data_IF_716648976497
#
_entry.id   IF_716648976497
#
_cell.length_a   1.000
_cell.length_b   1.000
_cell.length_c   1.000
_cell.angle_alpha   90.00
_cell.angle_beta   90.00
_cell.angle_gamma   90.00
#
_symmetry.space_group_name_H-M   'P 1'
#
loop_
_entity.id
_entity.type
_entity.pdbx_description
1 polymer ?
#
# COMPACT_ATOMS: atom_id res chain seq x y z
N UNK A 1 1.10 -11.90 2.10
CA UNK A 1 1.99 -10.81 1.98
C UNK A 1 1.59 -10.15 3.05
N UNK A 2 2.29 -9.34 3.85
CA UNK A 2 2.09 -8.37 4.96
C UNK A 2 2.98 -6.96 4.33
N UNK A 3 2.66 -6.46 4.39
CA UNK A 3 3.13 -4.87 3.97
C UNK A 3 3.69 -4.10 5.39
N UNK A 4 4.59 -3.29 5.33
CA UNK A 4 5.20 -2.41 6.78
C UNK A 4 5.79 -1.36 5.59
N UNK A 5 5.11 0.14 6.01
CA UNK A 5 5.32 1.90 4.92
C UNK A 5 5.88 2.56 5.78
N UNK A 6 6.75 3.33 5.67
CA UNK A 6 7.14 4.57 6.46
C UNK A 6 6.36 5.85 5.46
N UNK A 7 5.89 6.94 5.69
CA UNK A 7 5.75 7.86 5.20
C UNK A 7 5.57 9.16 5.99
N UNK A 8 5.39 10.40 5.43
CA UNK A 8 4.79 11.55 6.03
C UNK A 8 3.68 11.88 5.02
N UNK A 9 2.67 12.85 5.86
CA UNK A 9 1.47 13.18 5.49
C UNK A 9 1.61 14.56 5.85
N UNK A 10 1.30 15.85 5.19
CA UNK A 10 1.74 16.69 4.76
C UNK A 10 -0.06 17.22 4.71
N UNK A 11 -0.92 18.15 5.41
CA UNK A 11 -2.31 18.81 5.24
C UNK A 11 -1.62 20.27 5.02
N UNK A 12 -2.09 20.47 3.62
CA UNK A 12 -1.68 21.82 3.04
C UNK A 12 -2.82 22.65 2.82
N UNK A 13 -4.13 22.31 2.97
CA UNK A 13 -5.37 23.16 3.44
C UNK A 13 -5.66 21.98 4.59
N UNK A 14 -6.24 22.79 5.68
CA UNK A 14 -6.84 22.66 6.95
C UNK A 14 -8.12 23.63 7.22
N UNK A 15 -9.12 22.97 6.73
CA UNK A 15 -10.42 23.88 7.36
C UNK A 15 -10.92 22.68 8.03
N UNK A 16 -12.04 23.40 8.51
CA UNK A 16 -13.04 22.48 9.71
C UNK A 16 -13.87 21.33 9.05
N UNK A 17 -14.46 22.12 8.08
CA UNK A 17 -15.56 21.35 6.58
C UNK A 17 -14.42 20.29 5.87
N UNK A 18 -13.59 20.67 5.42
CA UNK A 18 -12.59 19.81 4.55
C UNK A 18 -11.16 20.20 4.38
N UNK A 19 -10.64 19.03 4.39
CA UNK A 19 -9.00 18.97 4.35
C UNK A 19 -8.22 18.57 3.04
N UNK A 20 -7.54 18.75 2.82
CA UNK A 20 -6.46 18.51 1.64
C UNK A 20 -4.98 18.06 1.90
N UNK A 21 -4.31 16.97 1.55
CA UNK A 21 -2.94 16.66 2.26
C UNK A 21 -2.32 15.67 1.15
N UNK A 22 -1.19 15.92 0.92
CA UNK A 22 -0.31 14.95 0.01
C UNK A 22 0.51 13.82 1.07
N UNK A 23 0.63 12.63 1.00
CA UNK A 23 1.22 11.77 1.71
C UNK A 23 2.56 11.42 0.52
N UNK A 24 3.37 11.46 1.38
CA UNK A 24 4.78 10.89 0.72
C UNK A 24 5.23 9.26 1.43
N UNK A 25 5.09 8.03 0.72
CA UNK A 25 5.87 6.68 1.08
C UNK A 25 6.83 6.62 0.86
N UNK A 26 7.88 6.43 1.65
CA UNK A 26 9.44 6.64 1.33
C UNK A 26 9.77 5.39 1.47
N UNK A 27 9.26 4.39 2.32
CA UNK A 27 9.94 3.09 2.58
C UNK A 27 8.75 2.00 2.53
N UNK A 28 8.71 1.18 2.37
CA UNK A 28 7.98 0.13 2.44
C UNK A 28 8.74 -1.16 2.43
N UNK A 29 8.74 -2.23 3.68
CA UNK A 29 8.80 -3.92 3.68
C UNK A 29 7.83 -4.76 3.92
N UNK A 30 7.73 -5.78 2.90
CA UNK A 30 7.42 -6.62 2.56
C UNK A 30 7.66 -7.56 3.03
N UNK A 31 6.87 -8.53 3.76
CA UNK A 31 6.92 -9.55 4.18
C UNK A 31 5.85 -10.81 3.26
N UNK A 32 6.10 -11.68 2.45
CA UNK A 32 5.74 -13.12 1.94
C UNK A 32 5.73 -14.36 2.66
N UNK A 33 4.73 -15.32 2.80
CA UNK A 33 5.49 -16.59 2.70
C UNK A 33 4.10 -16.89 2.08
N UNK A 34 4.86 -18.11 1.42
CA UNK A 34 4.10 -19.05 -0.02
C UNK A 34 4.54 -20.67 0.13
N UNK A 35 3.47 -21.52 -0.20
CA UNK A 35 3.98 -22.51 -0.13
C UNK A 35 3.92 -22.84 -1.62
N UNK A 36 5.27 -23.79 -1.46
CA UNK A 36 5.48 -24.56 -3.01
C UNK A 36 5.38 -26.03 -2.89
N UNK A 37 4.54 -26.32 -4.20
CA UNK A 37 4.34 -27.98 -4.04
C UNK A 37 4.89 -28.54 -5.49
N UNK A 38 5.61 -29.24 -5.27
CA UNK A 38 6.68 -29.72 -6.50
C UNK A 38 6.67 -31.61 -6.53
N UNK A 39 6.71 -31.93 -7.58
CA UNK A 39 6.29 -33.56 -7.58
C UNK A 39 7.64 -33.73 -7.15
N UNK A 40 7.93 -35.04 -6.35
CA UNK A 40 9.31 -35.43 -5.86
C UNK A 40 9.99 -36.30 -7.20
N UNK A 41 10.90 -35.45 -7.70
CA UNK A 41 11.99 -36.28 -8.55
C UNK A 41 12.41 -37.53 -8.94
N UNK A 42 12.20 -38.12 -7.35
CA UNK A 42 12.79 -39.25 -6.91
C UNK A 42 11.66 -40.35 -6.82
N UNK A 43 10.39 -40.21 -6.57
CA UNK A 43 9.24 -40.99 -6.35
C UNK A 43 8.11 -40.18 -7.22
N UNK A 44 7.64 -40.43 -8.29
CA UNK A 44 6.50 -40.17 -9.37
C UNK A 44 5.41 -40.47 -8.47
N UNK A 45 4.34 -39.53 -9.03
CA UNK A 45 3.31 -39.24 -8.04
C UNK A 45 3.20 -39.04 -6.54
N UNK A 46 4.35 -38.34 -5.87
CA UNK A 46 4.00 -38.00 -4.64
C UNK A 46 4.78 -36.38 -4.87
N UNK A 47 3.99 -35.65 -3.82
CA UNK A 47 4.27 -34.27 -4.07
C UNK A 47 4.83 -33.54 -2.38
N UNK A 48 5.75 -33.10 -3.24
CA UNK A 48 6.29 -32.53 -1.43
C UNK A 48 5.84 -31.02 -1.66
N UNK A 49 5.63 -30.52 -0.79
CA UNK A 49 5.48 -28.88 0.05
C UNK A 49 6.08 -28.22 0.84
N UNK A 50 7.16 -27.45 0.57
CA UNK A 50 8.06 -26.52 0.90
C UNK A 50 7.24 -25.32 1.17
N UNK A 51 7.33 -24.75 2.87
CA UNK A 51 7.11 -23.88 3.08
C UNK A 51 8.35 -22.53 2.42
N UNK A 52 8.17 -21.38 1.60
CA UNK A 52 9.02 -20.59 1.33
C UNK A 52 8.49 -18.95 1.63
N UNK A 53 9.51 -18.49 2.57
CA UNK A 53 9.43 -17.29 3.05
C UNK A 53 10.81 -16.23 2.27
N UNK A 54 9.66 -14.95 2.43
CA UNK A 54 10.88 -13.66 1.40
C UNK A 54 10.62 -12.72 2.03
N UNK A 55 11.45 -12.19 2.05
CA UNK A 55 11.02 -10.30 2.47
C UNK A 55 11.92 -9.13 1.22
N UNK A 56 11.19 -7.86 1.28
CA UNK A 56 11.53 -7.19 0.20
C UNK A 56 11.80 -6.08 0.57
N UNK A 57 12.51 -5.23 0.61
CA UNK A 57 12.34 -3.55 1.18
C UNK A 57 12.97 -2.86 -0.08
N UNK A 58 12.06 -1.65 -0.15
CA UNK A 58 11.44 -1.39 -1.38
C UNK A 58 12.09 0.82 -0.62
N UNK A 59 12.44 1.18 -1.71
CA UNK A 59 12.59 3.00 -1.22
C UNK A 59 11.91 3.58 -2.30
N UNK A 60 10.65 3.19 -2.82
CA UNK A 60 9.74 3.92 -4.27
C UNK A 60 9.42 5.31 -3.71
N UNK A 61 9.56 5.91 -2.74
CA UNK A 61 9.29 7.69 -2.84
C UNK A 61 7.64 8.13 -3.57
N UNK A 62 6.67 7.22 -3.00
CA UNK A 62 5.09 7.73 -3.54
C UNK A 62 4.60 8.37 -3.38
N UNK A 63 4.45 9.58 -4.19
CA UNK A 63 3.70 10.76 -3.78
C UNK A 63 1.92 9.97 -3.90
N UNK A 64 1.23 10.67 -2.88
CA UNK A 64 -0.46 10.56 -2.83
C UNK A 64 -0.92 11.90 -2.13
N UNK A 65 -1.86 11.43 -2.89
CA UNK A 65 -3.16 13.18 -2.72
C UNK A 65 -4.69 12.82 -1.84
N UNK A 66 -5.04 13.40 -0.95
CA UNK A 66 -6.05 13.26 -0.28
C UNK A 66 -7.01 13.83 0.37
N UNK A 67 -8.12 14.14 0.64
CA UNK A 67 -9.38 15.00 1.15
C UNK A 67 -9.88 14.39 1.94
N UNK A 68 -9.80 14.70 3.47
CA UNK A 68 -10.96 14.57 4.08
C UNK A 68 -12.37 15.70 3.98
N UNK A 69 -13.62 15.14 4.11
CA UNK A 69 -14.61 15.82 4.14
C UNK A 69 -15.47 15.68 5.10
N UNK A 70 -15.48 16.70 6.16
CA UNK A 70 -16.65 16.18 7.01
C UNK A 70 -18.07 15.71 6.90
N UNK A 71 -18.35 15.02 7.77
CA UNK A 71 -19.51 14.04 7.67
C UNK A 71 -19.99 14.05 8.50
N UNK A 72 -20.99 15.19 9.27
CA UNK A 72 -21.57 14.60 11.02
C UNK A 72 -20.60 14.75 12.08
N UNK A 73 -20.71 13.83 12.89
CA UNK A 73 -19.66 13.75 13.83
C UNK A 73 -17.94 12.64 13.23
N UNK A 74 -17.79 12.72 11.63
CA UNK A 74 -16.26 12.01 11.46
C UNK A 74 -16.10 12.64 9.84
N UNK A 75 -15.38 12.16 9.41
CA UNK A 75 -14.89 12.78 7.97
C UNK A 75 -14.69 11.34 6.84
N UNK A 76 -15.20 11.73 5.66
CA UNK A 76 -14.75 10.76 4.81
C UNK A 76 -13.53 10.85 4.04
N UNK A 77 -12.94 9.92 4.11
CA UNK A 77 -11.33 10.31 3.25
C UNK A 77 -11.74 9.96 1.71
N UNK A 78 -11.32 10.59 1.06
CA UNK A 78 -11.32 9.92 -0.73
C UNK A 78 -9.26 10.46 -0.80
N UNK A 79 -8.87 9.26 -1.34
CA UNK A 79 -6.84 9.45 -1.18
C UNK A 79 -7.06 8.87 -2.63
N UNK A 80 -5.97 9.37 -3.34
CA UNK A 80 -5.05 8.51 -4.49
C UNK A 80 -3.80 8.45 -3.90
N UNK A 81 -3.14 7.29 -3.94
CA UNK A 81 -2.17 6.97 -2.92
C UNK A 81 -0.42 6.97 -3.72
N UNK A 82 -1.12 7.02 -4.98
CA UNK A 82 0.17 6.40 -6.06
C UNK A 82 -0.02 6.81 -7.30
N UNK A 83 0.01 8.28 -6.97
CA UNK A 83 -0.04 9.47 -8.17
C UNK A 83 1.39 8.95 -8.83
N UNK A 84 2.50 8.89 -8.18
CA UNK A 84 3.95 8.89 -9.04
C UNK A 84 4.72 8.15 -8.01
N UNK A 85 6.11 7.37 -8.76
CA UNK A 85 6.77 6.31 -7.74
C UNK A 85 8.22 7.07 -8.02
N UNK A 86 9.22 7.95 -8.14
CA UNK A 86 10.41 8.15 -8.44
C UNK A 86 11.29 6.63 -8.97
N UNK A 87 11.25 5.47 -8.00
CA UNK A 87 12.23 4.60 -8.48
C UNK A 87 11.59 3.64 -8.63
N UNK A 88 10.17 3.27 -9.09
CA UNK A 88 9.82 2.01 -9.68
C UNK A 88 9.45 2.13 -10.58
N UNK A 89 9.48 1.23 -11.41
CA UNK A 89 8.80 1.59 -13.37
C UNK A 89 8.13 1.13 -12.90
N UNK A 90 6.30 1.87 -13.70
CA UNK A 90 5.44 1.70 -13.54
C UNK A 90 4.69 0.80 -14.94
N UNK A 91 6.09 0.50 -15.72
CA UNK A 91 5.17 -0.22 -16.86
C UNK A 91 4.54 0.26 -18.03
N UNK A 92 4.23 1.53 -17.59
CA UNK A 92 2.88 2.17 -18.65
C UNK A 92 1.81 1.80 -17.68
N UNK A 93 1.52 1.26 -16.99
CA UNK A 93 0.37 1.67 -15.79
C UNK A 93 0.54 2.54 -15.20
N UNK A 94 -0.60 3.87 -15.34
CA UNK A 94 -0.79 4.67 -14.46
C UNK A 94 -1.46 3.91 -13.02
N UNK A 95 -0.98 3.22 -12.00
CA UNK A 95 -1.41 2.94 -11.02
C UNK A 95 -2.97 3.66 -10.26
N UNK A 96 -4.09 3.17 -10.50
CA UNK A 96 -5.33 3.17 -9.59
C UNK A 96 -5.28 3.01 -8.51
N UNK A 97 -4.45 3.32 -7.48
CA UNK A 97 -4.95 3.09 -6.03
C UNK A 97 -5.88 4.39 -5.43
N UNK A 98 -7.45 4.04 -5.73
CA UNK A 98 -7.95 4.80 -5.40
C UNK A 98 -7.98 4.70 -3.51
N UNK A 99 -8.45 5.20 -2.75
CA UNK A 99 -9.22 4.44 -1.40
C UNK A 99 -10.22 5.70 -0.64
N UNK A 100 -11.05 4.64 -0.53
CA UNK A 100 -12.60 5.49 0.28
C UNK A 100 -11.82 4.96 1.62
N UNK A 101 -12.23 5.93 2.47
CA UNK A 101 -12.48 5.71 4.46
C UNK A 101 -13.24 6.76 5.53
N UNK A 102 -13.19 6.37 6.19
CA UNK A 102 -14.29 6.80 7.23
C UNK A 102 -13.47 7.34 8.71
N UNK A 103 -12.89 8.29 9.02
CA UNK A 103 -12.60 9.13 9.80
C UNK A 103 -13.55 9.15 11.36
N UNK A 104 -13.42 8.48 12.01
CA UNK A 104 -14.02 8.57 13.48
C UNK A 104 -13.43 9.91 14.10
N UNK A 105 -13.94 10.33 14.53
CA UNK A 105 -13.71 11.68 16.02
C UNK A 105 -14.15 10.59 17.26
N UNK A 106 -12.83 9.98 17.81
CA UNK A 106 -12.86 9.70 19.26
C UNK A 106 -12.98 10.85 20.04
#
# INVERSE_FOLDING_TARGET
>A
ETQLAIGYRYRFINKPKFNIYGNLKIVTYSFTNFEVTYEDTDNPGTFITEDKSGSTFEAPFIFGLGADIKLGKGYITLAYQEIVALFLDMHGNFPIDFAVGYKFNL
#
